data_IF_513260168596
#
_entry.id   IF_513260168596
#
_cell.length_a   1.000
_cell.length_b   1.000
_cell.length_c   1.000
_cell.angle_alpha   90.00
_cell.angle_beta   90.00
_cell.angle_gamma   90.00
#
_symmetry.space_group_name_H-M   'P 1'
#
loop_
_entity.id
_entity.type
_entity.pdbx_description
1 polymer ?
#
# COMPACT_ATOMS: atom_id res chain seq x y z
N UNK A 1 1.87 -9.81 6.23
CA UNK A 1 0.54 -10.39 5.88
C UNK A 1 -0.15 -9.54 4.81
N UNK A 2 -0.29 -8.25 5.10
CA UNK A 2 -0.95 -7.32 4.19
C UNK A 2 -0.02 -6.87 3.07
N UNK A 3 1.29 -6.93 3.30
CA UNK A 3 2.25 -6.53 2.29
C UNK A 3 2.11 -7.40 1.05
N UNK A 4 2.03 -8.71 1.27
CA UNK A 4 1.89 -9.67 0.18
C UNK A 4 0.50 -9.55 -0.45
N UNK A 5 -0.49 -9.22 0.37
CA UNK A 5 -1.86 -9.06 -0.11
C UNK A 5 -1.95 -7.96 -1.14
N UNK A 6 -1.48 -6.78 -0.76
CA UNK A 6 -1.50 -5.62 -1.63
C UNK A 6 -0.58 -5.81 -2.83
N UNK A 7 0.67 -6.18 -2.55
CA UNK A 7 1.65 -6.40 -3.62
C UNK A 7 1.13 -7.40 -4.64
N UNK A 8 0.40 -8.40 -4.15
CA UNK A 8 -0.17 -9.43 -5.00
C UNK A 8 -1.34 -8.87 -5.81
N UNK A 9 -2.01 -7.88 -5.25
CA UNK A 9 -3.16 -7.27 -5.91
C UNK A 9 -2.71 -6.40 -7.09
N UNK A 10 -1.54 -5.80 -6.98
CA UNK A 10 -1.01 -4.94 -8.04
C UNK A 10 -0.19 -5.74 -9.04
N UNK A 11 0.10 -6.98 -8.68
CA UNK A 11 0.86 -7.85 -9.55
C UNK A 11 -0.07 -8.47 -10.60
N UNK A 12 0.52 -9.00 -11.66
CA UNK A 12 -0.25 -9.63 -12.73
C UNK A 12 -0.33 -11.12 -12.51
N UNK A 13 -1.40 -11.57 -11.92
CA UNK A 13 -1.58 -12.98 -11.66
C UNK A 13 -1.73 -13.27 -10.19
N UNK A 14 -2.52 -14.27 -9.86
CA UNK A 14 -2.75 -14.64 -8.47
C UNK A 14 -1.52 -15.29 -7.84
N UNK A 15 -1.24 -14.90 -6.60
CA UNK A 15 -0.10 -15.44 -5.86
C UNK A 15 -0.54 -15.87 -4.46
N UNK A 16 0.29 -16.66 -3.79
CA UNK A 16 -0.02 -17.14 -2.45
C UNK A 16 0.88 -16.50 -1.39
N UNK A 17 0.30 -16.21 -0.22
CA UNK A 17 1.06 -15.63 0.87
C UNK A 17 0.77 -16.44 2.13
N UNK A 18 1.78 -17.18 2.60
CA UNK A 18 1.61 -18.00 3.79
C UNK A 18 2.19 -17.33 5.03
N UNK A 19 1.90 -17.91 6.19
CA UNK A 19 2.36 -17.37 7.46
C UNK A 19 1.70 -16.02 7.76
N UNK A 20 0.55 -15.77 7.10
CA UNK A 20 -0.22 -14.54 7.29
C UNK A 20 -0.64 -14.43 8.76
N UNK A 21 -0.86 -13.21 9.21
CA UNK A 21 -1.25 -12.99 10.60
C UNK A 21 -2.77 -12.99 10.76
N UNK A 22 -3.28 -13.98 11.49
CA UNK A 22 -4.72 -14.09 11.72
C UNK A 22 -5.17 -13.04 12.73
N UNK A 23 -5.30 -11.80 12.26
CA UNK A 23 -5.71 -10.70 13.12
C UNK A 23 -6.73 -9.81 12.41
N UNK A 24 -6.92 -8.61 12.94
CA UNK A 24 -7.88 -7.68 12.36
C UNK A 24 -7.18 -6.68 11.45
N UNK A 25 -5.88 -6.56 11.61
CA UNK A 25 -5.10 -5.64 10.77
C UNK A 25 -4.94 -6.23 9.37
N UNK A 26 -5.01 -7.55 9.29
CA UNK A 26 -4.89 -8.25 8.02
C UNK A 26 -6.25 -8.43 7.34
N UNK A 27 -7.21 -8.98 8.07
CA UNK A 27 -8.54 -9.19 7.51
C UNK A 27 -9.08 -7.90 6.92
N UNK A 28 -8.61 -6.78 7.46
CA UNK A 28 -9.02 -5.47 6.98
C UNK A 28 -8.36 -5.19 5.64
N UNK A 29 -7.11 -5.63 5.50
CA UNK A 29 -6.39 -5.45 4.25
C UNK A 29 -7.08 -6.27 3.18
N UNK A 30 -7.39 -7.52 3.51
CA UNK A 30 -8.08 -8.39 2.58
C UNK A 30 -9.46 -7.82 2.23
N UNK A 31 -10.19 -7.41 3.27
CA UNK A 31 -11.52 -6.82 3.05
C UNK A 31 -11.41 -5.58 2.17
N UNK A 32 -10.25 -4.93 2.24
CA UNK A 32 -10.00 -3.73 1.46
C UNK A 32 -9.88 -4.03 -0.04
N UNK A 33 -9.17 -5.10 -0.39
CA UNK A 33 -9.00 -5.46 -1.80
C UNK A 33 -10.30 -6.01 -2.37
N UNK A 34 -10.89 -6.97 -1.68
CA UNK A 34 -12.14 -7.56 -2.15
C UNK A 34 -13.16 -6.46 -2.42
N UNK A 35 -13.05 -5.37 -1.68
CA UNK A 35 -13.95 -4.25 -1.83
C UNK A 35 -13.87 -3.70 -3.25
N UNK A 36 -12.66 -3.55 -3.76
CA UNK A 36 -12.48 -3.05 -5.11
C UNK A 36 -12.82 -4.13 -6.10
N UNK A 37 -12.70 -5.37 -5.64
CA UNK A 37 -13.02 -6.50 -6.49
C UNK A 37 -11.93 -7.57 -6.53
N UNK A 38 -10.84 -7.38 -5.79
CA UNK A 38 -9.78 -8.35 -5.79
C UNK A 38 -10.29 -9.69 -5.24
N UNK A 39 -9.70 -10.77 -5.73
CA UNK A 39 -10.11 -12.09 -5.31
C UNK A 39 -9.04 -12.77 -4.47
N UNK A 40 -9.30 -12.83 -3.18
CA UNK A 40 -8.38 -13.46 -2.23
C UNK A 40 -9.04 -14.65 -1.55
N UNK A 41 -8.21 -15.55 -1.01
CA UNK A 41 -8.71 -16.72 -0.30
C UNK A 41 -7.69 -17.18 0.73
N UNK A 42 -8.05 -17.09 2.01
CA UNK A 42 -7.16 -17.50 3.10
C UNK A 42 -7.26 -19.00 3.34
N UNK A 43 -6.46 -19.48 4.29
CA UNK A 43 -6.43 -20.90 4.64
C UNK A 43 -7.36 -21.19 5.81
N UNK A 44 -7.43 -22.45 6.22
CA UNK A 44 -8.29 -22.86 7.32
C UNK A 44 -7.90 -22.15 8.63
N UNK A 45 -6.68 -21.62 8.68
CA UNK A 45 -6.22 -20.91 9.86
C UNK A 45 -5.97 -19.44 9.54
N UNK A 46 -6.32 -19.04 8.32
CA UNK A 46 -6.13 -17.66 7.88
C UNK A 46 -4.67 -17.26 7.95
N UNK A 47 -3.80 -18.17 7.54
CA UNK A 47 -2.35 -17.93 7.53
C UNK A 47 -1.79 -18.11 6.12
N UNK A 48 -2.65 -18.44 5.17
CA UNK A 48 -2.24 -18.62 3.78
C UNK A 48 -3.33 -18.12 2.87
N UNK A 49 -3.01 -17.07 2.12
CA UNK A 49 -3.97 -16.47 1.22
C UNK A 49 -3.50 -16.48 -0.23
N UNK A 50 -4.46 -16.55 -1.14
CA UNK A 50 -4.17 -16.53 -2.56
C UNK A 50 -4.82 -15.31 -3.17
N UNK A 51 -4.02 -14.29 -3.46
CA UNK A 51 -4.56 -13.05 -4.02
C UNK A 51 -4.41 -12.96 -5.52
N UNK A 52 -5.52 -12.71 -6.17
CA UNK A 52 -5.57 -12.57 -7.63
C UNK A 52 -5.06 -11.20 -8.07
N UNK A 53 -3.90 -11.19 -8.72
CA UNK A 53 -3.31 -9.96 -9.17
C UNK A 53 -4.21 -9.12 -10.05
N UNK A 54 -4.61 -7.96 -9.54
CA UNK A 54 -5.46 -7.06 -10.30
C UNK A 54 -4.73 -6.61 -11.57
N UNK A 55 -3.41 -6.74 -11.55
CA UNK A 55 -2.57 -6.36 -12.68
C UNK A 55 -2.12 -4.91 -12.61
N UNK A 56 -2.86 -4.12 -11.89
CA UNK A 56 -2.52 -2.72 -11.71
C UNK A 56 -2.71 -2.32 -10.27
N UNK A 57 -3.04 -1.06 -9.98
CA UNK A 57 -3.28 -0.63 -8.63
C UNK A 57 -4.67 -1.06 -8.20
N UNK A 58 -4.95 -1.05 -6.91
CA UNK A 58 -6.27 -1.44 -6.46
C UNK A 58 -7.28 -0.47 -7.04
N UNK A 59 -7.79 -0.89 -8.18
CA UNK A 59 -8.72 -0.11 -8.98
C UNK A 59 -10.18 -0.31 -8.57
N UNK A 60 -10.83 0.78 -8.18
CA UNK A 60 -12.22 0.75 -7.77
C UNK A 60 -12.92 2.07 -8.09
N UNK A 61 -13.81 2.05 -9.08
CA UNK A 61 -14.53 3.25 -9.46
C UNK A 61 -16.00 3.17 -9.02
N UNK A 62 -16.29 3.68 -7.83
CA UNK A 62 -17.64 3.66 -7.33
C UNK A 62 -17.79 4.30 -5.96
N UNK A 63 -16.84 5.13 -5.59
CA UNK A 63 -16.87 5.80 -4.30
C UNK A 63 -16.97 4.78 -3.19
N UNK A 64 -16.09 3.79 -3.24
CA UNK A 64 -16.07 2.72 -2.26
C UNK A 64 -15.44 3.19 -0.95
N UNK A 65 -16.06 2.84 0.17
CA UNK A 65 -15.51 3.24 1.46
C UNK A 65 -15.13 2.01 2.26
N UNK A 66 -13.88 2.00 2.73
CA UNK A 66 -13.38 0.88 3.48
C UNK A 66 -13.18 1.20 4.96
N UNK A 67 -13.05 0.15 5.76
CA UNK A 67 -12.85 0.26 7.19
C UNK A 67 -11.61 -0.52 7.60
N UNK A 68 -10.54 0.20 7.92
CA UNK A 68 -9.28 -0.42 8.31
C UNK A 68 -9.19 -0.58 9.83
N UNK A 69 -10.27 -0.25 10.53
CA UNK A 69 -10.28 -0.36 11.98
C UNK A 69 -8.99 0.13 12.63
N UNK A 70 -8.55 -0.57 13.67
CA UNK A 70 -7.33 -0.20 14.36
C UNK A 70 -6.15 -1.01 13.86
N UNK A 71 -5.97 -1.02 12.55
CA UNK A 71 -4.88 -1.76 11.92
C UNK A 71 -3.62 -0.90 11.81
N UNK A 72 -3.64 0.06 10.89
CA UNK A 72 -2.50 0.92 10.70
C UNK A 72 -1.43 0.32 9.82
N UNK A 73 -1.47 -0.99 9.67
CA UNK A 73 -0.51 -1.70 8.83
C UNK A 73 -1.09 -1.96 7.44
N UNK A 74 -2.39 -1.69 7.29
CA UNK A 74 -3.08 -1.88 6.02
C UNK A 74 -3.80 -0.61 5.58
N UNK A 75 -3.93 0.35 6.48
CA UNK A 75 -4.61 1.61 6.18
C UNK A 75 -3.70 2.56 5.40
N UNK A 76 -2.41 2.56 5.72
CA UNK A 76 -1.46 3.42 5.05
C UNK A 76 -1.10 2.87 3.66
N UNK A 77 -0.73 1.57 3.57
CA UNK A 77 -0.37 0.93 2.30
C UNK A 77 -1.53 0.88 1.31
N UNK A 78 -2.71 0.54 1.80
CA UNK A 78 -3.91 0.45 0.98
C UNK A 78 -4.39 1.81 0.53
N UNK A 79 -4.14 2.82 1.36
CA UNK A 79 -4.53 4.18 1.03
C UNK A 79 -3.79 4.66 -0.21
N UNK A 80 -2.48 4.49 -0.20
CA UNK A 80 -1.62 4.92 -1.30
C UNK A 80 -1.77 4.06 -2.55
N UNK A 81 -2.00 2.76 -2.39
CA UNK A 81 -2.11 1.87 -3.54
C UNK A 81 -3.21 2.30 -4.49
N UNK A 82 -4.35 2.65 -3.93
CA UNK A 82 -5.49 3.07 -4.74
C UNK A 82 -5.27 4.43 -5.39
N UNK A 83 -4.36 5.19 -4.82
CA UNK A 83 -4.05 6.52 -5.34
C UNK A 83 -3.59 6.47 -6.80
N UNK A 84 -3.28 5.27 -7.28
CA UNK A 84 -2.83 5.09 -8.65
C UNK A 84 -4.02 5.09 -9.61
N UNK A 85 -3.74 5.19 -10.90
CA UNK A 85 -4.80 5.17 -11.91
C UNK A 85 -5.91 6.17 -11.59
N UNK A 86 -7.07 5.66 -11.25
CA UNK A 86 -8.22 6.51 -10.90
C UNK A 86 -9.26 5.70 -10.15
N UNK A 87 -9.31 5.88 -8.84
CA UNK A 87 -10.25 5.16 -8.01
C UNK A 87 -10.85 6.06 -6.94
N UNK A 88 -12.17 5.97 -6.77
CA UNK A 88 -12.85 6.76 -5.76
C UNK A 88 -13.16 5.89 -4.55
N UNK A 89 -12.47 6.14 -3.44
CA UNK A 89 -12.68 5.36 -2.23
C UNK A 89 -12.55 6.23 -0.99
N UNK A 90 -13.41 5.98 -0.02
CA UNK A 90 -13.36 6.72 1.23
C UNK A 90 -12.92 5.80 2.36
N UNK A 91 -11.74 6.04 2.90
CA UNK A 91 -11.23 5.18 3.97
C UNK A 91 -11.82 5.56 5.32
N UNK A 92 -11.78 4.60 6.24
CA UNK A 92 -12.30 4.79 7.59
C UNK A 92 -11.72 3.74 8.53
N UNK A 93 -11.81 3.98 9.84
CA UNK A 93 -11.26 3.03 10.79
C UNK A 93 -11.97 3.04 12.13
N UNK A 94 -11.32 2.42 13.12
CA UNK A 94 -11.85 2.32 14.48
C UNK A 94 -11.79 3.67 15.19
N UNK A 95 -12.32 3.76 16.42
CA UNK A 95 -12.33 5.01 17.19
C UNK A 95 -10.93 5.54 17.46
N UNK A 96 -9.99 4.63 17.71
CA UNK A 96 -8.61 5.04 17.97
C UNK A 96 -7.90 5.42 16.68
N UNK A 97 -8.21 4.70 15.61
CA UNK A 97 -7.59 4.97 14.32
C UNK A 97 -7.88 6.40 13.89
N UNK A 98 -8.95 6.98 14.45
CA UNK A 98 -9.34 8.34 14.13
C UNK A 98 -8.29 9.35 14.56
N UNK A 99 -7.29 8.91 15.32
CA UNK A 99 -6.24 9.81 15.77
C UNK A 99 -4.87 9.34 15.30
N UNK A 100 -4.84 8.64 14.19
CA UNK A 100 -3.58 8.14 13.63
C UNK A 100 -3.12 9.02 12.47
N UNK A 101 -2.24 10.00 12.74
CA UNK A 101 -1.71 10.90 11.71
C UNK A 101 -1.25 10.15 10.48
N UNK A 102 -1.72 10.59 9.32
CA UNK A 102 -1.37 9.98 8.05
C UNK A 102 -1.12 11.05 7.00
N UNK A 103 -0.63 12.18 7.48
CA UNK A 103 -0.35 13.30 6.60
C UNK A 103 0.91 13.09 5.78
N UNK A 104 2.00 12.71 6.44
CA UNK A 104 3.27 12.49 5.75
C UNK A 104 3.07 11.52 4.59
N UNK A 105 2.16 10.57 4.76
CA UNK A 105 1.88 9.60 3.71
C UNK A 105 1.04 10.23 2.62
N UNK A 106 -0.17 10.66 2.98
CA UNK A 106 -1.09 11.28 2.03
C UNK A 106 -0.42 12.44 1.29
N UNK A 107 0.56 13.04 1.91
CA UNK A 107 1.27 14.18 1.31
C UNK A 107 2.17 13.76 0.16
N UNK A 108 2.93 12.68 0.34
CA UNK A 108 3.84 12.21 -0.68
C UNK A 108 3.08 11.75 -1.91
N UNK A 109 2.13 10.85 -1.71
CA UNK A 109 1.32 10.34 -2.81
C UNK A 109 0.67 11.50 -3.55
N UNK A 110 0.13 12.42 -2.77
CA UNK A 110 -0.51 13.60 -3.33
C UNK A 110 0.46 14.37 -4.20
N UNK A 111 1.71 14.46 -3.74
CA UNK A 111 2.74 15.17 -4.49
C UNK A 111 3.01 14.49 -5.83
N UNK A 112 2.87 13.17 -5.84
CA UNK A 112 3.10 12.41 -7.07
C UNK A 112 1.95 12.52 -8.05
N UNK A 113 0.81 13.02 -7.58
CA UNK A 113 -0.35 13.16 -8.46
C UNK A 113 -1.61 12.51 -7.91
N UNK A 114 -1.52 11.99 -6.69
CA UNK A 114 -2.66 11.33 -6.05
C UNK A 114 -3.74 12.34 -5.65
N UNK A 115 -4.99 11.89 -5.65
CA UNK A 115 -6.11 12.74 -5.30
C UNK A 115 -6.81 12.25 -4.05
N UNK A 116 -6.46 12.82 -2.90
CA UNK A 116 -7.08 12.43 -1.64
C UNK A 116 -7.69 13.62 -0.92
N UNK A 117 -8.48 13.33 0.11
CA UNK A 117 -9.13 14.37 0.87
C UNK A 117 -9.33 13.92 2.32
N UNK A 118 -9.82 14.84 3.15
CA UNK A 118 -10.09 14.54 4.55
C UNK A 118 -11.59 14.69 4.79
N UNK A 119 -12.25 13.57 4.97
CA UNK A 119 -13.70 13.57 5.16
C UNK A 119 -14.09 14.05 6.57
N UNK A 120 -13.18 13.92 7.53
CA UNK A 120 -13.46 14.37 8.89
C UNK A 120 -12.34 15.27 9.40
N UNK A 121 -11.17 14.70 9.61
CA UNK A 121 -10.02 15.44 10.13
C UNK A 121 -8.80 15.29 9.22
N UNK A 122 -7.89 16.25 9.33
CA UNK A 122 -6.67 16.23 8.54
C UNK A 122 -5.68 15.21 9.09
N UNK A 123 -5.14 14.37 8.21
CA UNK A 123 -4.18 13.35 8.62
C UNK A 123 -4.81 12.27 9.49
N UNK A 124 -5.99 11.81 9.08
CA UNK A 124 -6.69 10.77 9.82
C UNK A 124 -7.37 9.78 8.86
N UNK A 125 -7.77 8.60 9.36
CA UNK A 125 -8.41 7.55 8.57
C UNK A 125 -9.37 8.03 7.49
N UNK A 126 -10.27 9.01 7.77
CA UNK A 126 -11.22 9.48 6.78
C UNK A 126 -10.51 10.07 5.58
N UNK A 127 -10.33 9.25 4.57
CA UNK A 127 -9.64 9.68 3.36
C UNK A 127 -10.40 9.27 2.11
N UNK A 128 -10.74 10.25 1.29
CA UNK A 128 -11.41 9.96 0.04
C UNK A 128 -10.38 10.03 -1.08
N UNK A 129 -10.06 8.87 -1.67
CA UNK A 129 -9.08 8.83 -2.74
C UNK A 129 -9.73 8.95 -4.10
N UNK A 130 -8.94 9.36 -5.10
CA UNK A 130 -9.45 9.52 -6.45
C UNK A 130 -8.38 9.19 -7.48
N UNK A 131 -7.39 8.39 -7.05
CA UNK A 131 -6.31 8.02 -7.95
C UNK A 131 -5.60 9.22 -8.52
N UNK A 132 -4.79 8.99 -9.55
CA UNK A 132 -4.06 10.08 -10.17
C UNK A 132 -2.58 10.01 -9.91
N UNK A 133 -2.15 9.06 -9.10
CA UNK A 133 -0.74 8.92 -8.77
C UNK A 133 0.08 8.60 -10.02
N UNK A 134 0.90 9.57 -10.44
CA UNK A 134 1.74 9.40 -11.62
C UNK A 134 3.19 9.29 -11.21
N UNK A 135 3.66 10.24 -10.40
CA UNK A 135 5.04 10.20 -9.95
C UNK A 135 5.65 11.58 -9.77
N UNK A 136 6.98 11.61 -9.73
CA UNK A 136 7.71 12.85 -9.55
C UNK A 136 8.45 12.88 -8.22
N UNK A 137 9.32 13.86 -8.04
CA UNK A 137 10.09 13.99 -6.80
C UNK A 137 9.14 14.15 -5.61
N UNK A 138 9.35 13.34 -4.57
CA UNK A 138 8.50 13.40 -3.40
C UNK A 138 9.33 13.34 -2.11
N UNK A 139 8.75 13.84 -1.02
CA UNK A 139 9.43 13.83 0.27
C UNK A 139 8.50 13.21 1.31
N UNK A 140 8.90 12.07 1.87
CA UNK A 140 8.07 11.41 2.85
C UNK A 140 8.73 11.30 4.23
N UNK A 141 7.93 11.39 5.28
CA UNK A 141 8.43 11.29 6.64
C UNK A 141 8.53 9.83 7.07
N UNK A 142 9.68 9.45 7.59
CA UNK A 142 9.90 8.09 8.01
C UNK A 142 9.12 7.70 9.27
N UNK A 143 9.16 8.58 10.27
CA UNK A 143 8.48 8.34 11.53
C UNK A 143 7.03 7.88 11.33
N UNK A 144 6.47 7.28 12.38
CA UNK A 144 5.10 6.78 12.35
C UNK A 144 4.97 5.55 11.47
N UNK A 145 5.72 4.51 11.82
CA UNK A 145 5.70 3.27 11.06
C UNK A 145 6.15 3.50 9.62
N UNK A 146 6.69 2.47 8.99
CA UNK A 146 7.15 2.56 7.61
C UNK A 146 6.00 2.39 6.63
N UNK A 147 4.79 2.23 7.16
CA UNK A 147 3.61 2.06 6.32
C UNK A 147 3.46 3.24 5.37
N UNK A 148 4.08 4.37 5.71
CA UNK A 148 4.01 5.56 4.87
C UNK A 148 4.84 5.38 3.62
N UNK A 149 6.14 5.17 3.80
CA UNK A 149 7.03 4.97 2.68
C UNK A 149 6.74 3.63 2.02
N UNK A 150 6.34 2.66 2.85
CA UNK A 150 6.00 1.34 2.36
C UNK A 150 4.86 1.44 1.35
N UNK A 151 3.96 2.38 1.57
CA UNK A 151 2.81 2.58 0.68
C UNK A 151 3.24 3.18 -0.66
N UNK A 152 4.09 4.19 -0.60
CA UNK A 152 4.56 4.84 -1.81
C UNK A 152 5.54 3.94 -2.54
N UNK A 153 6.27 3.13 -1.79
CA UNK A 153 7.25 2.24 -2.37
C UNK A 153 6.59 1.17 -3.22
N UNK A 154 5.36 0.80 -2.89
CA UNK A 154 4.65 -0.21 -3.67
C UNK A 154 3.71 0.44 -4.66
N UNK A 155 3.22 1.61 -4.29
CA UNK A 155 2.30 2.34 -5.15
C UNK A 155 3.04 3.13 -6.22
N UNK A 156 4.09 3.82 -5.82
CA UNK A 156 4.86 4.64 -6.74
C UNK A 156 5.46 3.84 -7.89
N UNK A 157 6.00 2.63 -7.64
CA UNK A 157 6.61 1.83 -8.70
C UNK A 157 5.65 1.60 -9.87
N UNK A 158 4.35 1.45 -9.57
CA UNK A 158 3.36 1.21 -10.62
C UNK A 158 2.89 2.52 -11.21
N UNK A 159 3.25 3.62 -10.56
CA UNK A 159 2.89 4.95 -11.04
C UNK A 159 3.50 5.18 -12.41
N UNK A 160 2.69 5.52 -13.43
CA UNK A 160 3.17 5.74 -14.79
C UNK A 160 4.44 6.57 -14.88
N UNK A 161 4.60 7.52 -13.96
CA UNK A 161 5.78 8.37 -13.96
C UNK A 161 6.78 7.96 -12.88
N UNK A 162 8.04 8.28 -13.11
CA UNK A 162 9.11 7.96 -12.17
C UNK A 162 8.94 8.76 -10.88
N UNK A 163 8.83 8.07 -9.76
CA UNK A 163 8.67 8.72 -8.47
C UNK A 163 9.93 8.64 -7.64
N UNK A 164 10.29 9.75 -7.02
CA UNK A 164 11.46 9.77 -6.17
C UNK A 164 11.10 10.31 -4.80
N UNK A 165 10.88 9.40 -3.86
CA UNK A 165 10.53 9.80 -2.52
C UNK A 165 11.77 9.98 -1.69
N UNK A 166 11.74 10.95 -0.81
CA UNK A 166 12.88 11.18 0.07
C UNK A 166 12.42 10.90 1.49
N UNK A 167 13.36 10.87 2.41
CA UNK A 167 13.03 10.61 3.80
C UNK A 167 13.23 11.85 4.66
N UNK A 168 12.14 12.59 4.89
CA UNK A 168 12.19 13.79 5.69
C UNK A 168 12.69 13.48 7.10
N UNK A 169 11.79 12.99 7.95
CA UNK A 169 12.16 12.66 9.32
C UNK A 169 12.84 11.30 9.42
N UNK A 170 13.44 11.03 10.58
CA UNK A 170 14.13 9.77 10.81
C UNK A 170 13.18 8.60 10.63
N UNK A 171 13.56 7.64 9.79
CA UNK A 171 12.72 6.47 9.56
C UNK A 171 12.53 5.70 10.85
N UNK A 172 11.35 5.13 11.03
CA UNK A 172 11.02 4.38 12.23
C UNK A 172 11.13 2.89 12.00
N UNK A 173 11.11 2.51 10.73
CA UNK A 173 11.21 1.11 10.36
C UNK A 173 12.25 0.95 9.26
N UNK A 174 13.41 1.58 9.48
CA UNK A 174 14.51 1.53 8.51
C UNK A 174 14.69 0.15 7.87
N UNK A 175 14.95 -0.90 8.66
CA UNK A 175 15.14 -2.25 8.12
C UNK A 175 13.85 -2.88 7.61
N UNK A 176 12.73 -2.30 8.00
CA UNK A 176 11.45 -2.81 7.56
C UNK A 176 11.14 -2.34 6.14
N UNK A 177 11.70 -1.18 5.77
CA UNK A 177 11.49 -0.65 4.44
C UNK A 177 12.22 -1.50 3.41
N UNK A 178 13.34 -2.10 3.81
CA UNK A 178 14.10 -2.96 2.92
C UNK A 178 13.25 -4.16 2.52
N UNK A 179 12.40 -4.59 3.44
CA UNK A 179 11.52 -5.72 3.19
C UNK A 179 10.48 -5.35 2.14
N UNK A 180 10.11 -4.07 2.10
CA UNK A 180 9.13 -3.60 1.13
C UNK A 180 9.65 -3.83 -0.28
N UNK A 181 10.86 -3.36 -0.53
CA UNK A 181 11.48 -3.53 -1.83
C UNK A 181 11.87 -4.98 -2.06
N UNK A 182 12.28 -5.66 -0.99
CA UNK A 182 12.65 -7.07 -1.08
C UNK A 182 11.42 -7.89 -1.47
N UNK A 183 10.26 -7.41 -1.04
CA UNK A 183 9.00 -8.06 -1.36
C UNK A 183 8.62 -7.75 -2.80
N UNK A 184 8.80 -6.49 -3.17
CA UNK A 184 8.48 -6.04 -4.52
C UNK A 184 9.38 -6.71 -5.56
N UNK A 185 10.68 -6.76 -5.28
CA UNK A 185 11.63 -7.37 -6.20
C UNK A 185 11.30 -8.84 -6.42
N UNK A 186 10.99 -9.54 -5.34
CA UNK A 186 10.64 -10.95 -5.43
C UNK A 186 9.44 -11.13 -6.37
N UNK A 187 8.58 -10.12 -6.38
CA UNK A 187 7.38 -10.14 -7.21
C UNK A 187 7.75 -9.94 -8.67
N UNK A 188 8.52 -8.91 -8.95
CA UNK A 188 8.94 -8.64 -10.32
C UNK A 188 9.35 -7.20 -10.56
N UNK A 189 9.21 -6.36 -9.54
CA UNK A 189 9.57 -4.95 -9.66
C UNK A 189 10.63 -4.53 -8.66
N UNK A 190 11.57 -3.71 -9.13
CA UNK A 190 12.63 -3.20 -8.29
C UNK A 190 12.76 -1.69 -8.44
N UNK A 191 13.31 -1.06 -7.43
CA UNK A 191 13.47 0.36 -7.39
C UNK A 191 14.90 0.77 -7.04
N UNK A 192 15.18 2.07 -7.03
CA UNK A 192 16.49 2.60 -6.70
C UNK A 192 16.57 2.91 -5.21
N UNK A 193 17.57 2.35 -4.54
CA UNK A 193 17.77 2.60 -3.13
C UNK A 193 18.87 3.61 -2.90
N UNK A 194 18.48 4.86 -2.67
CA UNK A 194 19.44 5.92 -2.43
C UNK A 194 20.15 5.68 -1.11
N UNK A 195 20.84 6.69 -0.62
CA UNK A 195 21.56 6.57 0.65
C UNK A 195 20.58 6.60 1.83
N UNK A 196 19.53 5.77 1.74
CA UNK A 196 18.53 5.71 2.78
C UNK A 196 17.91 7.08 3.04
N UNK A 197 18.05 7.97 2.06
CA UNK A 197 17.50 9.32 2.15
C UNK A 197 16.36 9.49 1.16
N UNK A 198 16.37 8.69 0.11
CA UNK A 198 15.35 8.74 -0.91
C UNK A 198 15.07 7.38 -1.49
N UNK A 199 13.81 7.11 -1.76
CA UNK A 199 13.44 5.84 -2.37
C UNK A 199 12.94 6.12 -3.79
N UNK A 200 13.84 5.97 -4.78
CA UNK A 200 13.48 6.24 -6.16
C UNK A 200 12.87 5.02 -6.81
N UNK A 201 11.58 5.10 -7.09
CA UNK A 201 10.88 4.00 -7.71
C UNK A 201 10.64 4.24 -9.18
N UNK A 202 11.16 3.35 -9.99
CA UNK A 202 10.98 3.47 -11.42
C UNK A 202 9.50 3.37 -11.76
N UNK A 203 8.95 4.47 -12.23
CA UNK A 203 7.55 4.52 -12.57
C UNK A 203 7.19 3.65 -13.75
N UNK A 204 5.96 3.17 -13.77
CA UNK A 204 5.50 2.33 -14.86
C UNK A 204 5.73 0.85 -14.62
N UNK A 205 6.08 0.48 -13.39
CA UNK A 205 6.31 -0.92 -13.08
C UNK A 205 5.01 -1.69 -13.02
N UNK A 206 5.12 -2.94 -12.64
CA UNK A 206 3.96 -3.80 -12.52
C UNK A 206 4.39 -5.16 -12.00
N UNK A 207 4.13 -5.40 -10.73
CA UNK A 207 4.50 -6.68 -10.12
C UNK A 207 3.93 -7.85 -10.90
N UNK A 208 4.60 -8.99 -10.84
CA UNK A 208 4.12 -10.18 -11.51
C UNK A 208 3.95 -11.29 -10.49
N UNK A 209 3.07 -12.23 -10.78
CA UNK A 209 2.77 -13.33 -9.87
C UNK A 209 3.98 -14.24 -9.66
N UNK A 210 4.67 -14.11 -8.51
CA UNK A 210 5.82 -14.96 -8.20
C UNK A 210 5.40 -16.40 -7.94
N UNK A 211 4.21 -16.57 -7.37
CA UNK A 211 3.69 -17.89 -7.06
C UNK A 211 3.39 -18.05 -5.59
N UNK A 212 4.00 -19.06 -4.97
CA UNK A 212 3.80 -19.29 -3.55
C UNK A 212 4.85 -18.54 -2.74
N UNK A 213 4.42 -17.59 -1.92
CA UNK A 213 5.35 -16.81 -1.12
C UNK A 213 5.05 -16.92 0.37
N UNK A 214 6.10 -16.92 1.19
CA UNK A 214 5.93 -16.98 2.63
C UNK A 214 6.04 -15.60 3.24
N UNK A 215 4.96 -15.14 3.86
CA UNK A 215 4.95 -13.83 4.50
C UNK A 215 6.07 -13.72 5.53
N UNK A 216 5.88 -14.39 6.68
CA UNK A 216 6.87 -14.38 7.75
C UNK A 216 6.88 -13.04 8.47
#
# INVERSE_FOLDING_TARGET
>A
SNRALLLAALAHGKTVLTNLLDSDDVRHMLNALTALGVSYTLSADRTRCEIIGNGGPLHAEGALELFLGNAGTAMRPLAAALCLGSNDIVLTGEPRMKERPIGHLVDALRLGGAKITYLEQENYPPLRLQGGFTGGNVDVDGSVSSQFLTALLMTAPLAPEDTVIRIKGDLVSKPYIDITLNLMKTFGVEIENQHYQQFVVKGGQSYQSPGTYLVE
#
